data_IF_549890173272
#
_entry.id   IF_549890173272
#
_cell.length_a   1.000
_cell.length_b   1.000
_cell.length_c   1.000
_cell.angle_alpha   90.00
_cell.angle_beta   90.00
_cell.angle_gamma   90.00
#
_symmetry.space_group_name_H-M   'P 1'
#
loop_
_entity.id
_entity.type
_entity.pdbx_description
1 polymer ?
#
# COMPACT_ATOMS: atom_id res chain seq x y z
N UNK A 1 -34.86 -32.29 -2.75
CA UNK A 1 -34.33 -31.18 -2.18
C UNK A 1 -32.76 -30.98 -1.67
N UNK A 2 -31.97 -31.00 -2.42
CA UNK A 2 -30.82 -31.46 -2.08
C UNK A 2 -29.88 -30.61 -3.14
N UNK A 3 -29.98 -29.43 -4.25
CA UNK A 3 -28.97 -29.06 -5.05
C UNK A 3 -29.32 -27.88 -4.76
N UNK A 4 -29.98 -27.00 -4.18
CA UNK A 4 -30.39 -25.43 -3.48
C UNK A 4 -29.36 -25.62 -2.45
N UNK A 5 -29.42 -26.24 -1.46
CA UNK A 5 -28.04 -25.88 -0.74
C UNK A 5 -26.84 -25.55 -1.08
N UNK A 6 -26.46 -26.90 -2.07
CA UNK A 6 -24.79 -26.47 -2.66
C UNK A 6 -24.44 -25.01 -3.31
N UNK A 7 -25.68 -24.66 -3.70
CA UNK A 7 -24.95 -23.52 -4.79
C UNK A 7 -25.64 -22.24 -4.08
N UNK A 8 -26.29 -22.35 -2.54
CA UNK A 8 -25.59 -21.01 -1.89
C UNK A 8 -24.74 -20.90 -0.88
N UNK A 9 -23.81 -22.69 -1.02
CA UNK A 9 -22.40 -22.27 0.01
C UNK A 9 -21.37 -22.27 -1.31
N UNK A 10 -21.29 -22.26 -2.18
CA UNK A 10 -20.72 -22.04 -3.28
C UNK A 10 -20.40 -20.50 -3.67
N UNK A 11 -21.74 -20.24 -3.94
CA UNK A 11 -21.97 -18.33 -4.06
C UNK A 11 -20.99 -17.75 -2.86
N UNK A 12 -21.80 -18.20 -1.53
CA UNK A 12 -21.30 -17.59 -0.24
C UNK A 12 -19.32 -17.67 -0.17
N UNK A 13 -19.15 -19.03 -0.17
CA UNK A 13 -17.41 -19.00 -0.94
C UNK A 13 -16.80 -18.18 -1.73
N UNK A 14 -17.86 -17.96 -3.13
CA UNK A 14 -17.11 -17.09 -4.23
C UNK A 14 -16.94 -15.67 -3.48
N UNK A 15 -18.39 -15.22 -2.71
CA UNK A 15 -17.82 -13.73 -2.25
C UNK A 15 -16.97 -13.35 -0.92
N UNK A 16 -16.82 -14.24 -0.58
CA UNK A 16 -15.71 -14.41 0.89
C UNK A 16 -14.56 -14.05 -0.20
N UNK A 17 -14.01 -15.12 -1.07
CA UNK A 17 -12.98 -14.86 -1.56
C UNK A 17 -12.55 -13.38 -2.52
N UNK A 18 -13.73 -13.24 -2.72
CA UNK A 18 -14.07 -11.71 -3.45
C UNK A 18 -13.95 -10.62 -2.53
N UNK A 19 -13.97 -10.61 -1.65
CA UNK A 19 -14.25 -9.48 -0.28
C UNK A 19 -12.58 -9.93 0.08
N UNK A 20 -12.20 -10.99 0.03
CA UNK A 20 -10.71 -11.25 0.28
C UNK A 20 -9.80 -10.96 -0.83
N UNK A 21 -10.27 -10.78 -2.12
CA UNK A 21 -9.17 -10.47 -3.01
C UNK A 21 -8.85 -8.89 -3.56
N UNK A 22 -10.01 -8.16 -2.42
CA UNK A 22 -9.96 -6.45 -2.35
C UNK A 22 -10.03 -5.77 -1.21
N UNK A 23 -9.07 -6.66 -0.36
CA UNK A 23 -8.51 -6.09 0.50
C UNK A 23 -7.24 -5.40 0.40
N UNK A 24 -7.43 -4.52 -0.31
CA UNK A 24 -6.27 -3.79 -0.48
C UNK A 24 -5.55 -3.12 0.63
N UNK A 25 -4.47 -3.85 1.22
CA UNK A 25 -3.56 -3.92 2.32
C UNK A 25 -2.90 -2.49 2.38
N UNK A 26 -3.67 -1.62 2.47
CA UNK A 26 -2.94 -0.11 2.23
C UNK A 26 -2.71 0.42 4.03
N UNK A 27 -1.55 1.12 4.14
CA UNK A 27 -1.14 1.30 5.39
C UNK A 27 -0.20 2.41 5.01
N UNK A 28 -0.61 3.58 6.31
CA UNK A 28 0.00 4.75 5.99
C UNK A 28 2.01 4.44 6.25
N UNK A 29 2.48 5.11 5.59
CA UNK A 29 3.93 4.88 5.67
C UNK A 29 4.85 6.01 6.54
N UNK A 30 4.74 5.77 7.53
CA UNK A 30 5.38 6.60 8.94
C UNK A 30 6.74 6.63 8.80
N UNK A 31 7.18 7.58 8.37
CA UNK A 31 8.74 7.96 8.09
C UNK A 31 9.13 7.98 9.46
N UNK A 32 10.53 6.78 9.29
CA UNK A 32 11.65 6.42 10.41
C UNK A 32 11.01 4.72 10.57
N UNK A 33 9.56 4.38 10.28
CA UNK A 33 9.16 3.41 10.80
C UNK A 33 9.16 2.33 9.43
N UNK A 34 9.95 0.88 9.52
CA UNK A 34 10.13 0.17 8.23
C UNK A 34 8.73 -0.51 8.17
N UNK A 35 7.95 -0.87 6.53
CA UNK A 35 6.96 -1.31 6.23
C UNK A 35 7.59 -2.85 6.39
N UNK A 36 6.29 -3.64 6.97
CA UNK A 36 6.45 -5.22 7.57
C UNK A 36 6.74 -5.89 6.22
N UNK A 37 6.52 -5.14 4.45
CA UNK A 37 6.89 -5.89 3.53
C UNK A 37 7.26 -5.06 2.28
N UNK A 38 8.13 -4.96 1.36
CA UNK A 38 7.51 -4.42 0.36
C UNK A 38 6.35 -3.76 -0.11
N UNK A 39 6.29 -2.10 -0.22
CA UNK A 39 5.11 -1.83 -1.16
C UNK A 39 5.10 -2.03 -2.40
N UNK A 40 3.86 -2.46 -3.43
CA UNK A 40 3.89 -2.19 -4.54
C UNK A 40 3.57 -0.86 -5.27
N UNK A 41 3.11 0.26 -4.22
CA UNK A 41 2.61 1.44 -4.53
C UNK A 41 2.93 2.66 -3.50
N UNK A 42 3.07 3.74 -3.58
CA UNK A 42 2.60 4.77 -2.52
C UNK A 42 2.28 5.47 -2.69
N UNK A 43 1.17 6.69 -2.27
CA UNK A 43 0.37 7.29 -2.62
C UNK A 43 0.60 8.75 -1.57
N UNK A 44 0.55 9.85 -1.94
CA UNK A 44 0.47 10.73 -1.07
C UNK A 44 -1.19 11.85 -0.95
N UNK A 45 -1.45 11.73 0.38
CA UNK A 45 -2.63 12.39 0.09
C UNK A 45 -2.66 13.61 1.43
N UNK A 46 -1.90 14.25 1.64
CA UNK A 46 -1.17 15.25 2.44
C UNK A 46 -0.56 15.89 1.41
N UNK A 47 0.52 16.71 2.03
CA UNK A 47 1.12 17.82 1.36
C UNK A 47 2.19 17.21 0.10
N UNK A 48 2.26 17.82 -0.97
CA UNK A 48 3.59 17.71 -1.69
C UNK A 48 5.02 17.64 -0.94
N UNK A 49 6.01 17.10 -1.60
CA UNK A 49 7.20 17.25 -1.24
C UNK A 49 8.51 16.25 -1.33
N UNK A 50 9.44 16.54 -0.74
CA UNK A 50 10.30 15.45 -0.73
C UNK A 50 10.01 14.26 -0.41
N UNK A 51 10.36 13.11 -0.77
CA UNK A 51 10.03 11.46 -0.15
C UNK A 51 11.83 10.84 -0.04
N UNK A 52 12.26 10.83 1.01
CA UNK A 52 13.54 9.98 0.89
C UNK A 52 13.41 8.43 1.37
N UNK A 53 13.46 7.81 0.40
CA UNK A 53 12.92 6.05 0.73
C UNK A 53 13.95 5.19 0.65
N UNK A 54 14.01 4.37 1.12
CA UNK A 54 14.55 2.87 1.07
C UNK A 54 13.80 2.47 0.45
N UNK A 55 14.43 1.86 -0.99
CA UNK A 55 14.08 0.78 -2.30
C UNK A 55 13.79 -0.34 -1.63
N UNK A 56 13.19 -1.50 -2.59
CA UNK A 56 13.36 -2.96 -1.84
C UNK A 56 14.59 -3.37 -2.43
N UNK A 57 14.93 -2.89 -3.27
CA UNK A 57 16.67 -2.78 -3.63
C UNK A 57 17.84 -2.76 -2.71
N UNK A 58 17.10 -1.98 -1.72
CA UNK A 58 17.78 -1.96 -0.18
C UNK A 58 18.77 -0.59 -0.67
N UNK A 59 18.58 0.24 -1.73
CA UNK A 59 19.19 1.37 -2.37
C UNK A 59 18.24 2.84 -1.48
N UNK A 60 18.93 3.73 -0.86
CA UNK A 60 18.07 5.31 -0.61
C UNK A 60 18.28 5.94 -1.70
N UNK A 61 17.05 6.12 -2.28
CA UNK A 61 16.71 8.06 -3.37
C UNK A 61 15.69 8.48 -2.91
N UNK A 62 16.04 10.08 -3.01
CA UNK A 62 15.04 10.88 -3.02
C UNK A 62 14.08 11.52 -4.22
N UNK A 63 12.90 11.33 -4.10
CA UNK A 63 12.14 12.17 -5.08
C UNK A 63 11.07 13.06 -4.86
N UNK A 64 10.36 13.46 -5.45
CA UNK A 64 9.37 14.43 -5.33
C UNK A 64 7.89 13.84 -5.81
N UNK A 65 7.34 13.95 -4.63
CA UNK A 65 5.94 13.05 -4.76
C UNK A 65 4.74 14.48 -4.47
N UNK A 66 3.58 14.53 -5.49
CA UNK A 66 2.76 15.91 -5.71
C UNK A 66 1.02 14.95 -4.59
N UNK A 67 0.85 15.84 -4.37
CA UNK A 67 -0.58 15.82 -3.67
C UNK A 67 -1.28 14.96 -4.36
N UNK A 68 -1.94 13.81 -4.13
CA UNK A 68 -3.11 12.76 -4.85
C UNK A 68 -2.02 12.14 -5.91
N UNK A 69 -0.84 11.95 -5.88
CA UNK A 69 0.07 11.53 -6.99
C UNK A 69 0.32 9.94 -6.53
N UNK A 70 -0.07 9.11 -7.56
CA UNK A 70 0.24 7.63 -6.79
C UNK A 70 1.98 7.33 -7.65
N UNK A 71 2.68 6.99 -7.06
CA UNK A 71 3.69 6.32 -7.58
C UNK A 71 4.12 4.88 -7.35
N UNK A 72 3.96 3.83 -8.39
CA UNK A 72 4.67 2.41 -8.37
C UNK A 72 6.00 2.17 -8.08
N UNK A 73 5.81 2.41 -6.89
CA UNK A 73 7.28 2.52 -6.25
C UNK A 73 7.18 1.06 -4.92
N UNK A 74 8.40 0.41 -5.17
CA UNK A 74 8.55 -0.56 -4.29
C UNK A 74 9.64 -0.63 -3.34
N UNK A 75 9.23 0.43 -1.86
CA UNK A 75 9.91 0.63 -0.84
C UNK A 75 9.94 -0.15 0.31
N UNK A 76 10.83 -0.05 1.25
CA UNK A 76 10.92 -0.73 2.46
C UNK A 76 10.10 0.48 3.61
N UNK A 77 10.88 1.82 3.46
CA UNK A 77 10.95 2.31 4.83
C UNK A 77 11.07 4.53 3.39
N UNK A 78 10.12 4.99 4.76
CA UNK A 78 10.38 6.45 4.30
C UNK A 78 11.52 6.86 4.99
N UNK A 79 12.50 7.02 5.23
CA UNK A 79 13.00 7.92 5.89
C UNK A 79 13.08 9.05 6.80
N UNK A 80 13.07 9.86 8.28
CA UNK A 80 12.84 10.75 8.41
C UNK A 80 13.54 11.77 7.71
N UNK A 81 14.91 11.98 7.85
CA UNK A 81 15.46 12.84 7.05
C UNK A 81 15.28 13.30 5.77
N UNK A 82 14.99 14.00 5.45
CA UNK A 82 14.73 14.24 4.07
C UNK A 82 13.28 14.61 3.18
N UNK A 83 12.54 13.68 4.15
CA UNK A 83 11.30 13.45 3.63
C UNK A 83 10.41 14.99 4.28
N UNK A 84 9.42 15.34 3.50
CA UNK A 84 8.77 16.59 3.73
C UNK A 84 7.33 16.61 3.30
N UNK A 85 7.32 15.15 2.39
CA UNK A 85 5.44 14.91 2.04
C UNK A 85 5.14 14.38 3.13
N UNK A 86 3.69 15.14 3.12
CA UNK A 86 2.58 14.03 4.80
C UNK A 86 1.76 13.26 4.03
N UNK A 87 1.17 12.48 5.05
CA UNK A 87 0.34 11.39 5.07
C UNK A 87 0.68 10.63 3.86
N UNK A 88 1.95 10.08 3.80
CA UNK A 88 2.21 8.61 2.91
C UNK A 88 1.28 7.48 3.17
N UNK A 89 0.92 7.47 1.98
CA UNK A 89 0.15 5.55 2.53
C UNK A 89 1.38 4.69 1.01
N UNK A 90 1.05 3.49 2.40
CA UNK A 90 1.57 2.11 1.08
C UNK A 90 1.12 1.49 0.85
N UNK A 91 0.58 1.08 -0.19
CA UNK A 91 0.00 -0.34 -0.96
C UNK A 91 0.84 -1.77 -0.72
N UNK A 92 0.65 -2.28 0.21
CA UNK A 92 1.20 -3.86 0.61
C UNK A 92 1.07 -4.89 -0.71
#
# INVERSE_FOLDING_TARGET
>A
MSKVATAELQSQQLDAIAAQGAATDVMAAVAGTPLPRPSRAIRCLGNSGTIRMVMASGQTRDSRIEAGQILPWSILKLEVSGTTATQIEAWL
#
